data_IF_663249617128
#
_entry.id   IF_663249617128
#
_cell.length_a   1.000
_cell.length_b   1.000
_cell.length_c   1.000
_cell.angle_alpha   90.00
_cell.angle_beta   90.00
_cell.angle_gamma   90.00
#
_symmetry.space_group_name_H-M   'P 1'
#
loop_
_entity.id
_entity.type
_entity.pdbx_description
1 polymer ?
#
# COMPACT_ATOMS: atom_id res chain seq x y z
N UNK A 1 7.04 -14.03 14.11
CA UNK A 1 5.76 -14.24 12.68
C UNK A 1 6.15 -13.67 12.04
N UNK A 2 6.38 -13.91 10.67
CA UNK A 2 6.00 -13.06 9.43
C UNK A 2 4.37 -12.44 9.25
N UNK A 3 4.16 -11.53 8.83
CA UNK A 3 2.77 -10.56 8.65
C UNK A 3 2.81 -9.77 7.30
N UNK A 4 2.05 -10.01 6.43
CA UNK A 4 2.01 -9.64 5.35
C UNK A 4 0.52 -8.49 6.08
N UNK A 5 0.59 -7.02 5.43
CA UNK A 5 -0.86 -6.65 5.48
C UNK A 5 -0.57 -5.96 3.68
N UNK A 6 -2.12 -5.98 3.35
CA UNK A 6 -2.12 -5.38 1.52
C UNK A 6 -2.73 -3.38 2.58
N UNK A 7 -2.42 -2.61 2.35
CA UNK A 7 -2.60 -1.31 2.51
C UNK A 7 -3.26 -0.46 1.11
N UNK A 8 -3.66 0.58 1.84
CA UNK A 8 -4.17 2.11 0.90
C UNK A 8 -3.49 3.14 1.70
N UNK A 9 -3.07 3.63 1.06
CA UNK A 9 -2.84 5.38 2.11
C UNK A 9 -4.38 5.86 1.74
N UNK A 10 -4.43 6.34 3.22
CA UNK A 10 -5.84 7.51 3.16
C UNK A 10 -5.37 8.76 3.53
N UNK A 11 -4.72 9.94 2.55
CA UNK A 11 -4.14 11.12 2.97
C UNK A 11 -5.05 11.78 3.13
N UNK A 12 -5.01 12.31 4.45
CA UNK A 12 -5.67 13.14 5.29
C UNK A 12 -6.12 14.41 4.73
N UNK A 13 -5.85 15.08 3.75
CA UNK A 13 -5.92 16.43 2.78
C UNK A 13 -6.83 15.54 1.85
N UNK A 14 -6.89 14.85 1.28
CA UNK A 14 -8.38 14.44 0.53
C UNK A 14 -9.62 14.53 0.81
N UNK A 15 -9.55 14.54 2.15
CA UNK A 15 -11.27 14.28 3.08
C UNK A 15 -11.29 15.05 3.75
N UNK A 16 -10.12 16.13 4.30
CA UNK A 16 -10.42 17.30 5.09
C UNK A 16 -11.21 18.18 4.57
N UNK A 17 -12.02 19.11 4.66
CA UNK A 17 -13.20 19.92 4.51
C UNK A 17 -12.98 21.36 4.10
N UNK A 18 -12.13 21.29 5.74
CA UNK A 18 -11.14 22.56 5.97
C UNK A 18 -9.84 22.79 6.44
N UNK A 19 -9.13 23.95 6.69
CA UNK A 19 -7.50 23.76 7.42
C UNK A 19 -7.82 23.40 8.15
N UNK A 20 -7.13 22.39 8.91
CA UNK A 20 -6.53 21.76 10.01
C UNK A 20 -4.92 21.95 10.55
N UNK A 21 -5.01 22.56 11.59
CA UNK A 21 -3.62 22.97 12.11
C UNK A 21 -2.77 21.57 12.07
N UNK A 22 -1.50 21.95 11.33
CA UNK A 22 -0.53 20.53 11.30
C UNK A 22 0.44 20.25 12.28
N UNK A 23 0.57 19.35 13.07
CA UNK A 23 1.86 18.84 13.70
C UNK A 23 3.05 19.86 13.73
N UNK A 24 3.24 20.54 14.65
CA UNK A 24 4.82 21.04 14.65
C UNK A 24 5.54 19.73 14.96
N UNK A 25 5.76 18.37 15.15
CA UNK A 25 6.41 17.94 15.33
C UNK A 25 6.97 16.82 14.41
N UNK A 26 7.76 15.92 13.91
CA UNK A 26 7.73 14.47 12.85
C UNK A 26 6.95 13.60 13.47
N UNK A 27 6.22 12.85 12.45
CA UNK A 27 5.60 11.50 12.71
C UNK A 27 6.09 10.72 13.46
N UNK A 28 7.59 10.50 13.43
CA UNK A 28 8.71 10.06 14.29
C UNK A 28 8.70 10.35 15.57
N UNK A 29 8.73 11.62 15.88
CA UNK A 29 8.82 12.21 17.11
C UNK A 29 7.71 12.18 18.16
N UNK A 30 6.40 12.51 17.15
CA UNK A 30 5.02 12.32 17.87
C UNK A 30 3.62 11.50 17.14
N UNK A 31 4.32 10.26 17.04
CA UNK A 31 3.20 9.73 16.39
C UNK A 31 1.94 9.87 16.82
N UNK A 32 1.34 10.16 17.90
CA UNK A 32 -0.21 9.87 18.19
C UNK A 32 -1.01 11.23 17.70
N UNK A 33 -0.14 12.57 18.01
CA UNK A 33 -0.29 13.59 17.57
C UNK A 33 -1.06 13.73 16.13
N UNK A 34 0.14 13.42 14.77
CA UNK A 34 0.04 13.07 13.84
C UNK A 34 -1.58 11.95 13.87
N UNK A 35 -1.57 10.88 14.64
CA UNK A 35 -2.65 10.08 14.27
C UNK A 35 -3.74 11.10 14.82
N UNK A 36 -3.68 11.77 15.53
CA UNK A 36 -5.28 12.66 16.31
C UNK A 36 -5.37 13.58 15.28
N UNK A 37 -4.84 14.46 14.16
CA UNK A 37 -4.68 15.06 13.33
C UNK A 37 -5.61 14.31 11.83
N UNK A 38 -4.58 12.78 11.57
CA UNK A 38 -5.20 12.50 10.35
C UNK A 38 -6.66 11.86 10.69
N UNK A 39 -6.90 11.27 12.04
CA UNK A 39 -8.21 11.20 12.23
C UNK A 39 -9.48 12.41 12.21
N UNK A 40 -9.23 13.61 12.41
CA UNK A 40 -9.52 14.93 12.34
C UNK A 40 -9.66 14.96 10.94
N UNK A 41 -8.77 15.51 9.91
CA UNK A 41 -9.37 15.53 8.45
C UNK A 41 -10.41 14.11 8.16
N UNK A 42 -9.53 13.24 8.34
CA UNK A 42 -10.68 12.11 7.81
C UNK A 42 -12.35 12.02 8.55
N UNK A 43 -12.21 12.44 9.57
CA UNK A 43 -13.82 12.65 9.87
C UNK A 43 -14.29 13.35 9.59
N UNK A 44 -14.26 14.31 8.75
CA UNK A 44 -15.06 15.31 7.78
C UNK A 44 -15.85 14.28 6.87
N UNK A 45 -15.38 13.57 6.10
CA UNK A 45 -15.62 12.20 5.36
C UNK A 45 -16.51 11.38 5.71
N UNK A 46 -16.55 11.54 7.16
CA UNK A 46 -17.06 10.16 7.72
C UNK A 46 -16.68 8.95 8.06
N UNK A 47 -15.00 9.05 7.76
CA UNK A 47 -14.37 8.03 7.61
C UNK A 47 -12.82 7.65 8.90
N UNK A 48 -13.35 8.61 9.76
CA UNK A 48 -12.65 8.50 11.44
C UNK A 48 -12.86 7.47 12.00
N UNK A 49 -13.31 6.12 11.53
CA UNK A 49 -13.88 4.70 12.40
C UNK A 49 -12.60 3.95 11.72
N UNK A 50 -11.78 4.45 10.40
CA UNK A 50 -10.51 3.80 9.92
C UNK A 50 -9.40 4.04 11.07
N UNK A 51 -8.72 2.95 10.98
CA UNK A 51 -7.63 2.35 11.92
C UNK A 51 -6.09 2.50 10.94
N UNK A 52 -5.21 3.56 11.10
CA UNK A 52 -3.93 3.15 10.83
C UNK A 52 -3.45 2.02 11.37
N UNK A 53 -2.35 1.60 10.59
CA UNK A 53 -1.27 0.30 10.87
C UNK A 53 -0.68 0.90 11.91
N UNK A 54 -0.49 1.55 12.19
CA UNK A 54 0.94 2.16 13.36
C UNK A 54 0.35 3.71 13.44
N UNK A 55 0.60 4.51 14.21
CA UNK A 55 0.22 5.82 14.57
C UNK A 55 1.38 6.69 14.42
N UNK A 56 0.75 7.38 13.54
CA UNK A 56 1.56 8.57 12.52
C UNK A 56 1.28 8.14 11.24
N UNK A 57 0.97 6.88 11.17
CA UNK A 57 0.75 6.39 9.55
C UNK A 57 -0.72 6.45 8.88
N UNK A 58 -0.76 6.89 7.90
CA UNK A 58 -2.02 7.07 6.72
C UNK A 58 -2.63 5.79 6.24
N UNK A 59 -1.59 4.74 6.56
CA UNK A 59 -1.46 3.27 5.60
C UNK A 59 -3.00 2.68 6.38
N UNK A 60 -3.75 2.15 5.68
CA UNK A 60 -5.06 1.60 6.44
C UNK A 60 -5.27 -0.11 5.77
N UNK A 61 -5.37 -0.83 6.52
CA UNK A 61 -5.32 -2.33 5.89
C UNK A 61 -7.04 -2.24 5.50
N UNK A 62 -6.15 -2.97 4.04
CA UNK A 62 -7.82 -2.66 3.10
C UNK A 62 -9.18 -4.19 3.66
N UNK A 63 -8.80 -4.98 4.47
CA UNK A 63 -9.25 -6.34 4.74
C UNK A 63 -10.30 -5.44 6.26
N UNK A 64 -9.90 -4.42 7.00
CA UNK A 64 -10.39 -3.35 7.95
C UNK A 64 -11.51 -2.57 7.27
N UNK A 65 -11.53 -2.15 5.81
CA UNK A 65 -12.79 -0.97 5.50
C UNK A 65 -13.66 -1.89 4.92
N UNK A 66 -14.87 -1.07 5.93
CA UNK A 66 -16.17 -1.42 5.38
C UNK A 66 -16.84 -0.81 3.83
N UNK A 67 -17.75 -1.58 3.73
CA UNK A 67 -18.91 -0.99 2.44
C UNK A 67 -19.06 0.74 2.20
N UNK A 68 -19.16 1.50 3.47
CA UNK A 68 -19.55 2.81 3.44
C UNK A 68 -17.97 3.57 3.40
N UNK A 69 -17.34 3.29 4.05
CA UNK A 69 -16.05 3.69 3.91
C UNK A 69 -15.15 3.38 2.64
N UNK A 70 -15.21 2.18 2.17
CA UNK A 70 -15.19 2.34 0.51
C UNK A 70 -15.49 2.75 -0.63
N UNK A 71 -16.92 2.78 -0.29
CA UNK A 71 -17.56 3.95 -0.82
C UNK A 71 -17.23 5.38 -0.94
N UNK A 72 -17.00 6.15 0.27
CA UNK A 72 -16.43 7.26 0.10
C UNK A 72 -15.25 7.50 -0.45
N UNK A 73 -13.86 6.80 -0.11
CA UNK A 73 -12.74 6.70 -0.43
C UNK A 73 -13.22 6.51 -2.36
N UNK A 74 -13.98 5.24 -2.74
CA UNK A 74 -13.91 5.33 -4.15
C UNK A 74 -14.38 6.52 -5.19
N UNK A 75 -15.70 7.45 -4.05
CA UNK A 75 -16.28 8.62 -4.68
C UNK A 75 -14.86 10.04 -4.34
N UNK A 76 -14.20 9.86 -4.09
CA UNK A 76 -13.15 10.93 -3.26
C UNK A 76 -12.39 10.79 -4.57
N UNK A 77 -11.53 9.28 -4.84
CA UNK A 77 -10.49 8.78 -6.21
C UNK A 77 -11.48 9.07 -7.45
N UNK A 78 -12.59 8.90 -7.43
CA UNK A 78 -13.08 9.26 -8.91
C UNK A 78 -13.87 10.64 -9.12
N UNK A 79 -13.65 11.49 -8.27
CA UNK A 79 -14.50 12.92 -8.11
C UNK A 79 -13.88 13.90 -9.51
N UNK A 80 -13.34 13.37 -10.30
CA UNK A 80 -13.30 14.13 -11.34
C UNK A 80 -12.41 13.38 -12.63
N UNK A 81 -13.16 12.24 -12.31
CA UNK A 81 -12.53 11.45 -13.66
C UNK A 81 -14.11 11.68 -14.59
N UNK A 82 -13.65 11.69 -15.68
CA UNK A 82 -14.34 11.82 -16.76
C UNK A 82 -14.29 10.15 -17.18
N UNK A 83 -15.70 9.21 -17.32
CA UNK A 83 -15.98 7.55 -17.68
C UNK A 83 -15.69 7.71 -19.11
N UNK A 84 -15.57 8.36 -19.95
CA UNK A 84 -15.65 8.04 -21.33
C UNK A 84 -14.20 7.74 -21.62
N UNK A 85 -13.14 8.27 -20.82
CA UNK A 85 -11.97 8.91 -20.73
C UNK A 85 -10.78 8.01 -20.16
N UNK A 86 -11.54 7.33 -18.75
CA UNK A 86 -11.10 6.65 -17.07
C UNK A 86 -9.38 6.36 -17.87
N UNK A 87 -9.17 5.68 -18.82
CA UNK A 87 -8.35 4.86 -19.37
C UNK A 87 -6.91 5.46 -18.89
N UNK A 88 -6.73 6.61 -18.82
CA UNK A 88 -5.50 7.22 -18.45
C UNK A 88 -5.45 8.17 -17.39
N UNK A 89 -6.92 8.07 -16.50
CA UNK A 89 -7.18 8.92 -15.31
C UNK A 89 -7.41 8.03 -13.98
N UNK A 90 -7.42 6.90 -14.40
CA UNK A 90 -7.59 5.66 -13.22
C UNK A 90 -6.38 4.99 -12.64
N UNK A 91 -5.90 5.84 -12.00
CA UNK A 91 -4.41 4.87 -11.50
C UNK A 91 -5.08 3.99 -10.25
N UNK A 92 -4.10 3.05 -9.78
CA UNK A 92 -3.89 2.02 -8.98
C UNK A 92 -4.11 2.67 -7.41
N UNK A 93 -5.11 2.26 -6.79
CA UNK A 93 -5.05 3.42 -5.38
C UNK A 93 -3.15 3.14 -4.33
N UNK A 94 -3.36 4.09 -4.07
CA UNK A 94 -2.11 4.52 -3.26
C UNK A 94 -1.75 3.63 -2.08
N UNK A 95 -0.55 3.35 -2.02
CA UNK A 95 -0.78 2.08 -1.44
C UNK A 95 0.64 0.77 -1.26
N UNK A 96 0.57 -0.38 -1.31
CA UNK A 96 0.83 -1.57 -1.33
C UNK A 96 1.40 -2.78 0.05
N UNK A 97 2.36 -2.88 0.46
CA UNK A 97 2.88 -3.97 1.35
C UNK A 97 3.58 -3.92 2.26
N UNK A 98 3.09 -4.18 3.44
CA UNK A 98 3.87 -3.85 4.64
C UNK A 98 4.09 -5.49 4.82
N UNK A 99 5.28 -5.29 5.72
CA UNK A 99 5.75 -6.50 5.89
C UNK A 99 5.85 -6.38 7.72
N UNK A 100 5.01 -7.28 8.77
CA UNK A 100 5.76 -6.99 10.01
C UNK A 100 6.66 -8.31 10.31
N UNK A 101 7.39 -8.57 11.56
CA UNK A 101 8.00 -9.14 12.00
C UNK A 101 7.70 -9.38 13.94
N UNK A 102 6.55 -10.40 14.15
CA UNK A 102 5.65 -10.30 15.22
C UNK A 102 5.28 -8.33 15.60
N UNK A 103 5.24 -8.08 16.73
CA UNK A 103 5.35 -6.50 16.69
C UNK A 103 5.70 -5.64 15.82
N UNK A 104 7.12 -5.93 15.24
CA UNK A 104 7.54 -5.01 14.77
C UNK A 104 7.43 -4.93 13.15
N UNK A 105 7.37 -3.29 12.45
CA UNK A 105 7.34 -3.40 10.86
C UNK A 105 8.79 -3.17 10.39
N UNK A 106 8.62 -4.39 9.48
CA UNK A 106 10.19 -4.40 8.62
C UNK A 106 10.23 -3.28 7.25
N UNK A 107 8.91 -3.39 6.67
CA UNK A 107 8.72 -2.60 5.35
C UNK A 107 7.27 -1.59 5.23
N UNK A 108 7.41 -0.84 4.83
CA UNK A 108 6.16 -0.14 4.65
C UNK A 108 6.50 0.11 3.30
N UNK A 109 4.95 0.73 2.83
CA UNK A 109 5.50 1.23 0.88
C UNK A 109 5.37 2.60 1.53
N UNK A 110 5.93 3.32 0.04
CA UNK A 110 7.04 4.33 0.22
C UNK A 110 5.78 5.25 -0.94
N UNK A 111 5.96 6.60 -1.18
CA UNK A 111 5.43 6.77 -2.30
C UNK A 111 5.64 7.17 -3.13
N UNK A 112 4.93 7.49 -4.46
CA UNK A 112 4.29 6.81 -5.52
C UNK A 112 4.21 5.48 -5.75
N UNK A 113 4.11 4.58 -4.80
CA UNK A 113 3.95 3.38 -4.10
C UNK A 113 2.78 3.06 -4.70
N UNK A 114 1.74 1.67 -5.34
CA UNK A 114 0.67 1.60 -5.50
C UNK A 114 0.53 0.37 -4.86
N UNK A 115 -1.03 -0.19 -4.31
CA UNK A 115 -1.42 -1.26 -4.69
C UNK A 115 -1.16 -2.56 -5.19
N UNK A 116 -1.02 -2.28 -7.01
CA UNK A 116 -0.67 -2.82 -8.10
C UNK A 116 0.56 -3.43 -7.76
N UNK A 117 1.84 -2.76 -6.83
CA UNK A 117 3.46 -3.06 -6.75
C UNK A 117 3.37 -5.14 -6.17
N UNK A 118 2.43 -5.12 -5.69
CA UNK A 118 2.20 -6.64 -5.77
C UNK A 118 2.84 -7.63 -6.52
N UNK A 119 2.74 -7.42 -8.02
CA UNK A 119 3.35 -7.64 -8.98
C UNK A 119 5.33 -7.74 -8.74
N UNK A 120 5.72 -6.87 -8.08
CA UNK A 120 7.37 -6.73 -7.82
C UNK A 120 7.38 -7.30 -7.10
N UNK A 121 6.55 -7.69 -5.63
CA UNK A 121 7.06 -9.12 -4.89
C UNK A 121 6.53 -10.31 -5.27
N UNK A 122 6.12 -10.42 -6.17
CA UNK A 122 5.45 -11.50 -7.08
C UNK A 122 6.89 -12.05 -7.75
N UNK A 123 7.35 -11.20 -8.65
CA UNK A 123 8.74 -11.52 -9.56
C UNK A 123 9.82 -11.63 -8.31
N UNK A 124 9.67 -11.56 -7.24
CA UNK A 124 10.86 -12.08 -6.14
C UNK A 124 10.89 -13.39 -6.48
N UNK A 125 9.29 -14.41 -6.42
CA UNK A 125 9.94 -16.03 -6.55
C UNK A 125 10.32 -16.21 -7.95
N UNK A 126 10.39 -15.87 -8.81
CA UNK A 126 11.00 -16.16 -9.81
C UNK A 126 12.17 -15.84 -10.22
N UNK A 127 13.07 -15.09 -9.14
CA UNK A 127 14.49 -14.62 -9.25
C UNK A 127 15.64 -15.48 -9.13
N UNK A 128 16.33 -15.47 -9.85
CA UNK A 128 17.39 -16.20 -9.54
C UNK A 128 17.92 -15.86 -7.94
N UNK A 129 18.96 -17.05 -7.53
CA UNK A 129 19.49 -17.28 -6.73
C UNK A 129 20.43 -16.24 -6.40
N UNK A 130 20.99 -15.54 -4.92
CA UNK A 130 22.24 -14.96 -4.79
C UNK A 130 22.49 -14.07 -5.42
N UNK A 131 21.61 -13.11 -6.71
CA UNK A 131 21.50 -12.05 -7.09
C UNK A 131 20.93 -10.81 -6.35
N UNK A 132 21.34 -9.69 -6.44
CA UNK A 132 20.37 -8.56 -5.62
C UNK A 132 19.71 -8.00 -7.07
N UNK A 133 18.71 -7.11 -6.57
CA UNK A 133 18.02 -6.58 -7.67
C UNK A 133 16.68 -5.84 -6.62
N UNK A 134 16.77 -4.61 -7.83
CA UNK A 134 15.86 -4.04 -7.40
C UNK A 134 14.47 -4.31 -6.73
N UNK A 135 13.50 -3.69 -6.16
CA UNK A 135 12.03 -4.30 -5.82
C UNK A 135 11.62 -2.51 -5.83
N UNK A 136 10.56 -2.40 -6.66
CA UNK A 136 9.89 -1.17 -6.71
C UNK A 136 9.13 -1.00 -5.51
N UNK A 137 8.94 -0.26 -4.49
CA UNK A 137 7.48 0.16 -3.55
C UNK A 137 7.47 1.52 -3.06
N UNK A 138 7.42 2.35 -4.33
CA UNK A 138 7.86 3.76 -4.05
C UNK A 138 8.74 4.23 -4.07
N UNK A 139 9.13 5.56 -4.03
CA UNK A 139 10.56 5.89 -3.18
C UNK A 139 10.26 6.59 -2.09
N UNK A 140 11.55 6.05 -1.25
CA UNK A 140 13.00 5.69 -1.82
C UNK A 140 12.68 3.71 -1.48
N UNK A 141 13.37 3.25 -2.90
CA UNK A 141 12.73 1.76 -2.68
C UNK A 141 14.02 0.56 -2.38
N UNK A 142 13.41 -0.57 -2.30
CA UNK A 142 14.52 -1.35 -1.49
C UNK A 142 15.32 -2.38 -2.62
N UNK A 143 16.86 -3.29 -2.13
CA UNK A 143 17.03 -4.17 -3.16
C UNK A 143 16.43 -5.77 -2.27
N UNK A 144 16.28 -6.50 -2.81
CA UNK A 144 15.68 -7.72 -2.27
C UNK A 144 17.12 -9.17 -3.01
N UNK A 145 17.56 -9.97 -2.56
CA UNK A 145 17.71 -11.42 -3.05
C UNK A 145 17.40 -12.72 -2.77
N UNK A 146 17.05 -13.54 -3.31
CA UNK A 146 16.72 -15.01 -2.13
C UNK A 146 18.47 -15.61 -2.31
N UNK A 147 18.55 -15.99 -1.35
CA UNK A 147 19.34 -16.93 -0.99
C UNK A 147 19.19 -17.80 0.40
N UNK A 148 19.87 -18.83 0.51
CA UNK A 148 19.30 -20.09 1.26
C UNK A 148 18.67 -20.08 1.54
N UNK A 149 17.21 -20.07 0.95
CA UNK A 149 15.93 -20.47 1.76
C UNK A 149 15.32 -19.03 2.44
N UNK A 150 16.05 -17.85 2.25
CA UNK A 150 15.41 -16.70 3.00
C UNK A 150 15.57 -15.99 1.76
N UNK A 151 14.12 -14.71 1.75
CA UNK A 151 14.86 -13.66 1.19
C UNK A 151 15.04 -12.55 2.33
N UNK A 152 16.48 -12.06 1.61
CA UNK A 152 17.32 -10.49 1.82
C UNK A 152 16.82 -9.89 1.79
N UNK A 153 17.11 -9.12 2.21
CA UNK A 153 16.38 -7.16 1.87
C UNK A 153 17.17 -6.31 2.27
N UNK A 154 17.49 -5.32 1.79
CA UNK A 154 18.82 -4.31 1.87
C UNK A 154 17.82 -3.24 2.96
N UNK A 155 18.61 -1.78 3.58
CA UNK A 155 18.44 -0.94 3.80
C UNK A 155 16.89 -0.11 2.67
N UNK A 156 16.25 0.93 2.83
CA UNK A 156 15.92 1.93 1.62
C UNK A 156 16.79 2.85 1.27
N UNK A 157 17.00 2.89 -0.34
CA UNK A 157 17.99 3.91 -0.99
C UNK A 157 17.22 4.37 -1.88
N UNK A 158 18.24 5.21 -2.88
CA UNK A 158 17.48 6.38 -3.74
C UNK A 158 18.50 5.87 -4.79
N UNK A 159 19.73 5.01 -4.58
CA UNK A 159 20.81 4.70 -5.13
C UNK A 159 20.33 3.62 -6.18
N UNK A 160 20.90 3.53 -7.47
CA UNK A 160 20.69 2.43 -8.54
C UNK A 160 21.60 1.23 -7.90
N UNK A 161 21.42 0.24 -8.41
CA UNK A 161 22.17 -1.13 -8.33
C UNK A 161 23.19 -1.33 -8.44
N UNK A 162 23.52 -0.40 -9.55
CA UNK A 162 25.58 -0.35 -10.03
C UNK A 162 26.10 0.76 -9.07
N UNK A 163 25.44 1.41 -8.49
CA UNK A 163 25.91 2.37 -7.21
C UNK A 163 26.86 1.70 -6.05
N UNK A 164 26.44 0.15 -5.98
CA UNK A 164 26.86 -0.71 -4.98
C UNK A 164 27.76 -1.29 -5.28
N UNK A 165 28.90 -1.65 -4.27
CA UNK A 165 29.61 -2.41 -4.40
C UNK A 165 30.16 -3.24 -3.42
N UNK A 166 28.79 -3.78 -2.16
CA UNK A 166 28.85 -4.17 -1.45
C UNK A 166 27.33 -3.80 -0.36
N UNK A 167 26.21 -4.54 -1.33
CA UNK A 167 24.49 -4.48 -0.76
C UNK A 167 24.74 -5.55 0.49
N UNK A 168 24.31 -5.14 1.59
CA UNK A 168 24.26 -5.68 3.44
C UNK A 168 22.38 -6.12 3.02
N UNK A 169 22.40 -6.94 3.63
CA UNK A 169 20.87 -7.52 4.08
C UNK A 169 20.64 -7.37 5.32
N UNK A 170 19.93 -6.10 5.58
CA UNK A 170 19.48 -5.56 6.62
C UNK A 170 18.43 -6.56 7.36
N UNK A 171 17.66 -7.04 6.64
CA UNK A 171 16.41 -7.99 6.99
C UNK A 171 16.61 -9.79 6.48
N UNK A 172 15.92 -10.37 7.11
CA UNK A 172 16.28 -11.97 6.59
C UNK A 172 15.06 -12.48 6.61
N UNK A 173 14.54 -12.82 5.48
CA UNK A 173 12.41 -13.37 5.63
C UNK A 173 12.80 -14.93 5.33
N UNK A 174 12.11 -16.04 5.95
CA UNK A 174 12.07 -17.16 5.72
C UNK A 174 11.28 -17.21 4.21
N UNK A 175 12.12 -17.69 3.40
CA UNK A 175 11.48 -17.79 1.91
C UNK A 175 10.43 -18.61 2.47
N UNK A 176 9.82 -19.55 2.88
CA UNK A 176 8.33 -20.35 2.60
C UNK A 176 7.44 -19.24 3.47
N UNK A 177 7.43 -18.85 4.96
CA UNK A 177 6.58 -17.99 5.33
C UNK A 177 6.39 -16.95 4.47
N UNK A 178 7.54 -16.02 3.93
CA UNK A 178 7.48 -15.63 2.35
C UNK A 178 6.22 -15.38 1.36
N UNK A 179 6.37 -17.01 0.80
CA UNK A 179 5.48 -17.41 -0.35
C UNK A 179 4.33 -17.34 0.34
N UNK A 180 3.97 -17.97 1.52
CA UNK A 180 2.61 -18.22 2.34
C UNK A 180 2.03 -16.81 2.32
N UNK A 181 2.77 -15.93 2.89
CA UNK A 181 1.80 -14.25 3.38
C UNK A 181 1.57 -14.07 1.78
N UNK A 182 2.59 -13.89 0.81
CA UNK A 182 2.26 -13.12 -0.21
C UNK A 182 1.26 -13.79 -1.02
N UNK A 183 0.90 -15.36 -0.97
CA UNK A 183 -0.33 -15.81 -1.81
C UNK A 183 -1.62 -15.73 -1.10
N UNK A 184 -1.84 -15.04 0.50
CA UNK A 184 -2.75 -14.67 0.90
C UNK A 184 -3.12 -13.41 0.47
N UNK A 185 -2.25 -12.45 0.24
CA UNK A 185 -1.75 -11.02 -0.06
C UNK A 185 -2.79 -10.54 -1.59
N UNK A 186 -2.12 -12.16 -2.59
CA UNK A 186 -2.76 -12.07 -3.62
C UNK A 186 -4.58 -12.40 -3.81
N UNK A 187 -4.95 -13.33 -2.86
CA UNK A 187 -6.05 -13.82 -2.46
C UNK A 187 -7.24 -12.56 -2.00
N UNK A 188 -6.58 -12.19 -1.28
CA UNK A 188 -7.52 -10.64 -0.12
C UNK A 188 -7.36 -9.25 -1.83
N UNK A 189 -6.19 -9.20 -2.62
CA UNK A 189 -6.53 -8.11 -3.18
C UNK A 189 -7.18 -8.47 -4.60
N UNK A 190 -7.61 -9.67 -5.07
CA UNK A 190 -9.09 -10.33 -5.52
C UNK A 190 -10.16 -9.84 -4.87
N UNK A 191 -10.20 -10.55 -4.03
CA UNK A 191 -11.42 -10.55 -2.79
C UNK A 191 -11.98 -8.88 -3.00
N UNK A 192 -10.74 -7.72 -2.78
CA UNK A 192 -10.91 -6.30 -2.62
C UNK A 192 -11.03 -5.91 -4.09
N UNK A 193 -10.54 -6.22 -5.07
CA UNK A 193 -11.61 -5.82 -6.39
C UNK A 193 -12.43 -6.16 -6.48
N UNK A 194 -12.77 -7.03 -5.92
CA UNK A 194 -14.58 -8.07 -6.12
C UNK A 194 -15.63 -6.70 -5.38
N UNK A 195 -15.02 -6.58 -4.26
CA UNK A 195 -15.90 -5.52 -2.97
C UNK A 195 -15.68 -4.21 -4.03
N UNK A 196 -14.75 -3.50 -4.29
CA UNK A 196 -14.89 -1.97 -5.66
C UNK A 196 -15.50 -2.29 -6.51
N UNK A 197 -15.61 -3.79 -7.42
CA UNK A 197 -16.71 -3.67 -8.17
C UNK A 197 -18.07 -3.61 -7.89
N UNK A 198 -18.37 -4.29 -6.30
CA UNK A 198 -19.79 -4.36 -6.05
C UNK A 198 -20.03 -2.63 -5.74
N UNK A 199 -19.24 -2.09 -5.55
CA UNK A 199 -19.67 -0.73 -4.82
C UNK A 199 -19.76 -0.13 -5.72
N UNK A 200 -18.98 0.48 -7.43
CA UNK A 200 -18.90 0.76 -8.12
C UNK A 200 -20.32 0.44 -9.24
N UNK A 201 -20.68 -0.76 -9.15
CA UNK A 201 -21.87 -1.20 -10.18
C UNK A 201 -23.03 -0.61 -9.02
N UNK A 202 -23.16 -0.62 -7.62
CA UNK A 202 -24.00 -0.13 -6.83
C UNK A 202 -23.86 1.34 -7.21
N UNK A 203 -23.18 2.43 -7.39
CA UNK A 203 -23.19 3.63 -7.79
C UNK A 203 -23.50 3.98 -9.27
N UNK A 204 -23.57 2.50 -10.22
CA UNK A 204 -23.92 2.91 -11.44
C UNK A 204 -22.95 3.37 -12.38
N UNK A 205 -21.57 3.43 -11.81
CA UNK A 205 -20.27 3.78 -12.37
C UNK A 205 -20.07 2.96 -13.56
N UNK A 206 -20.07 3.34 -14.78
CA UNK A 206 -19.99 2.53 -16.20
C UNK A 206 -18.56 1.98 -16.28
N UNK A 207 -18.51 1.12 -16.69
CA UNK A 207 -17.27 0.06 -17.05
C UNK A 207 -16.95 -0.30 -15.62
N UNK A 208 -17.60 -0.27 -14.22
CA UNK A 208 -17.19 -0.55 -13.10
C UNK A 208 -16.30 -1.71 -13.09
N UNK A 209 -16.19 -2.88 -13.48
CA UNK A 209 -15.43 -3.67 -13.69
C UNK A 209 -13.76 -3.46 -13.95
N UNK A 210 -13.38 -2.45 -15.17
CA UNK A 210 -12.67 -2.43 -15.54
C UNK A 210 -11.85 -1.40 -14.78
N UNK A 211 -12.68 -0.67 -13.88
CA UNK A 211 -12.27 0.38 -13.48
C UNK A 211 -11.60 -0.21 -11.91
N UNK A 212 -12.12 -1.36 -11.42
CA UNK A 212 -12.04 -1.94 -10.34
C UNK A 212 -10.66 -2.83 -10.23
N UNK A 213 -10.46 -2.89 -11.38
CA UNK A 213 -9.44 -3.82 -11.88
C UNK A 213 -7.79 -2.79 -11.92
N UNK A 214 -8.04 -1.65 -12.38
CA UNK A 214 -7.17 -0.05 -13.04
C UNK A 214 -6.99 0.07 -11.09
N UNK A 215 -7.84 0.26 -10.24
CA UNK A 215 -7.52 0.79 -9.14
C UNK A 215 -7.13 -0.48 -8.28
N UNK A 216 -7.17 -1.38 -8.10
CA UNK A 216 -6.33 -2.74 -7.36
C UNK A 216 -4.96 -3.17 -8.24
N UNK A 217 -4.72 -2.28 -9.88
CA UNK A 217 -3.84 -2.83 -10.51
C UNK A 217 -3.84 -4.29 -11.01
N UNK A 218 -5.02 -5.20 -11.24
CA UNK A 218 -5.16 -6.68 -11.15
C UNK A 218 -5.32 -6.52 -12.87
N UNK A 219 -4.45 -5.86 -13.74
CA UNK A 219 -4.49 -5.68 -14.69
C UNK A 219 -3.09 -6.81 -15.68
#
# INVERSE_FOLDING_TARGET
MLQFLNVIEVNPYDYSEKEYDIPDTTKIENPEEWNEFWLQCISDRNLGNLKSIYQGSYLVDIRTIDDFELETILKTELEEVEFDEYEDQVGSLDGGIVIKSGNSIIITPMCCGDIGNLREWEKILESQNSIWKQLWIGHPWIFYRRANGFIEISNYTESNLDDFNDIQAKYKLPEKEFVLELRKIREQQNEFENQIYRILDKMKITKAKEIAKLLTGNL
#
